data_IF_865196126256
#
_entry.id   IF_865196126256
#
_cell.length_a   1.000
_cell.length_b   1.000
_cell.length_c   1.000
_cell.angle_alpha   90.00
_cell.angle_beta   90.00
_cell.angle_gamma   90.00
#
_symmetry.space_group_name_H-M   'P 1'
#
loop_
_entity.id
_entity.type
_entity.pdbx_description
1 polymer ?
#
# COMPACT_ATOMS: atom_id res chain seq x y z
N UNK A 1 6.43 21.18 7.55
CA UNK A 1 4.75 20.03 7.52
C UNK A 1 5.29 18.69 7.47
N UNK A 2 4.44 17.60 8.43
CA UNK A 2 5.24 16.17 7.92
C UNK A 2 4.16 15.75 6.88
N UNK A 3 4.79 14.53 6.22
CA UNK A 3 4.01 13.88 4.98
C UNK A 3 2.75 13.48 5.56
N UNK A 4 3.24 12.67 6.88
CA UNK A 4 2.28 12.46 7.60
C UNK A 4 0.89 13.33 7.72
N UNK A 5 0.94 14.57 7.87
CA UNK A 5 -0.21 15.63 8.10
C UNK A 5 -0.78 15.58 6.65
N UNK A 6 -0.36 15.55 6.12
CA UNK A 6 -0.99 15.80 4.71
C UNK A 6 -1.73 14.27 4.84
N UNK A 7 -1.07 12.88 4.77
CA UNK A 7 -2.20 12.13 4.44
C UNK A 7 -3.58 12.03 5.01
N UNK A 8 -3.03 12.38 6.34
CA UNK A 8 -4.38 12.24 7.83
C UNK A 8 -5.46 13.33 6.93
N UNK A 9 -5.00 14.64 6.44
CA UNK A 9 -5.56 16.07 6.05
C UNK A 9 -6.57 15.52 4.74
N UNK A 10 -5.66 14.63 3.93
CA UNK A 10 -6.39 14.48 2.68
C UNK A 10 -7.69 13.64 2.79
N UNK A 11 -7.62 12.70 3.90
CA UNK A 11 -8.07 11.61 4.24
C UNK A 11 -9.57 12.61 5.22
N UNK A 12 -9.35 13.33 6.21
CA UNK A 12 -9.86 13.74 6.93
C UNK A 12 -10.83 14.93 6.46
N UNK A 13 -10.63 15.84 5.58
CA UNK A 13 -10.96 17.11 4.92
C UNK A 13 -11.74 16.38 3.29
N UNK A 14 -11.55 15.17 2.81
CA UNK A 14 -12.40 14.95 1.73
C UNK A 14 -13.33 15.93 1.41
N UNK A 15 -13.68 15.51 0.20
CA UNK A 15 -14.77 15.72 -0.23
C UNK A 15 -15.84 14.91 -0.34
N UNK A 16 -17.43 14.61 0.38
CA UNK A 16 -17.69 13.52 0.06
C UNK A 16 -17.78 12.55 -0.87
N UNK A 17 -17.88 12.87 -2.70
CA UNK A 17 -18.09 12.13 -3.10
C UNK A 17 -15.83 11.28 -3.81
N UNK A 18 -15.61 11.80 -2.84
CA UNK A 18 -14.32 11.27 -2.77
C UNK A 18 -13.71 9.83 -2.87
N UNK A 19 -13.52 9.17 -3.79
CA UNK A 19 -13.60 7.73 -3.76
C UNK A 19 -11.66 7.20 -3.23
N UNK A 20 -11.36 6.31 -2.83
CA UNK A 20 -10.31 6.00 -1.95
C UNK A 20 -9.37 6.04 -3.12
N UNK A 21 -9.28 5.52 -4.08
CA UNK A 21 -8.68 5.44 -5.23
C UNK A 21 -7.85 6.70 -5.72
N UNK A 22 -8.34 7.78 -5.67
CA UNK A 22 -7.91 9.22 -5.73
C UNK A 22 -7.14 9.91 -5.37
N UNK A 23 -7.00 9.20 -3.65
CA UNK A 23 -5.94 9.54 -2.78
C UNK A 23 -5.03 8.61 -3.00
N UNK A 24 -4.99 7.61 -2.92
CA UNK A 24 -3.96 6.71 -3.14
C UNK A 24 -3.05 7.02 -4.35
N UNK A 25 -3.68 7.36 -5.48
CA UNK A 25 -3.68 8.40 -6.48
C UNK A 25 -2.02 9.35 -6.56
N UNK A 26 -2.75 10.44 -5.83
CA UNK A 26 -2.50 11.75 -5.29
C UNK A 26 -0.58 11.10 -4.75
N UNK A 27 -0.94 10.17 -3.70
CA UNK A 27 0.04 9.96 -2.38
C UNK A 27 0.83 9.09 -3.52
N UNK A 28 0.66 8.47 -4.55
CA UNK A 28 1.49 7.76 -5.35
C UNK A 28 2.39 8.70 -6.06
N UNK A 29 1.42 9.70 -6.91
CA UNK A 29 2.26 10.78 -7.56
C UNK A 29 2.98 11.70 -6.92
N UNK A 30 3.26 11.51 -5.50
CA UNK A 30 3.84 12.26 -4.52
C UNK A 30 5.27 11.90 -4.48
N UNK A 31 4.87 10.76 -4.29
CA UNK A 31 6.03 9.65 -3.91
C UNK A 31 7.50 9.66 -4.70
N UNK A 32 7.21 10.42 -6.01
CA UNK A 32 7.73 10.32 -7.40
C UNK A 32 8.69 11.75 -6.91
N UNK A 33 8.47 12.76 -6.56
CA UNK A 33 8.96 14.14 -6.67
C UNK A 33 9.09 14.22 -5.32
N UNK A 34 9.10 13.65 -4.00
CA UNK A 34 9.68 13.85 -2.77
C UNK A 34 10.85 13.74 -2.23
N UNK A 35 11.13 13.56 -1.28
CA UNK A 35 12.52 13.14 -0.75
C UNK A 35 12.48 11.77 -0.66
N UNK A 36 13.32 10.77 -0.33
CA UNK A 36 13.32 9.45 0.12
C UNK A 36 12.51 8.99 1.79
N UNK A 37 13.10 10.05 2.42
CA UNK A 37 12.94 9.89 3.88
C UNK A 37 11.29 10.51 3.80
N UNK A 38 10.61 11.37 3.05
CA UNK A 38 9.01 11.23 2.73
C UNK A 38 8.60 9.98 2.46
N UNK A 39 9.44 9.09 1.44
CA UNK A 39 8.33 8.29 0.68
C UNK A 39 8.09 7.13 1.82
N UNK A 40 9.34 6.72 2.71
CA UNK A 40 9.56 5.79 3.52
C UNK A 40 8.11 6.34 4.55
N UNK A 41 8.09 7.83 4.67
CA UNK A 41 7.36 7.53 5.83
C UNK A 41 5.17 7.77 4.93
N UNK A 42 5.08 7.62 3.82
CA UNK A 42 4.17 7.11 3.23
C UNK A 42 3.45 6.16 3.77
N UNK A 43 4.67 5.39 3.52
CA UNK A 43 4.73 3.39 3.11
C UNK A 43 4.28 3.39 4.95
N UNK A 44 5.20 4.09 5.90
CA UNK A 44 4.75 3.57 7.54
C UNK A 44 3.68 4.04 7.41
N UNK A 45 3.23 5.28 7.50
CA UNK A 45 1.48 5.37 7.26
C UNK A 45 0.49 4.46 6.51
N UNK A 46 0.92 4.21 5.50
CA UNK A 46 0.30 2.94 4.57
C UNK A 46 -0.15 1.76 5.79
N UNK A 47 1.40 1.09 6.16
CA UNK A 47 1.01 0.36 6.84
C UNK A 47 0.16 0.12 8.37
N UNK A 48 0.24 1.78 9.21
CA UNK A 48 -0.65 1.83 9.82
C UNK A 48 -2.35 2.00 9.78
N UNK A 49 -2.40 2.42 8.63
CA UNK A 49 -3.80 2.79 7.63
C UNK A 49 -4.35 1.14 7.37
N UNK A 50 -3.62 0.27 7.10
CA UNK A 50 -3.97 -0.85 6.97
C UNK A 50 -4.42 -1.95 8.64
N UNK A 51 -3.82 -1.44 9.47
CA UNK A 51 -4.47 -1.86 10.89
C UNK A 51 -5.48 -1.30 10.98
N UNK A 52 -5.99 0.00 10.77
CA UNK A 52 -7.01 0.67 11.46
C UNK A 52 -8.26 0.12 11.39
N UNK A 53 -9.19 1.00 11.87
CA UNK A 53 -10.90 0.76 11.84
C UNK A 53 -11.77 1.42 10.97
N UNK A 54 -10.89 2.26 10.30
CA UNK A 54 -11.03 3.60 9.40
C UNK A 54 -11.43 2.77 7.85
N UNK A 55 -12.09 2.05 7.29
CA UNK A 55 -12.48 1.80 6.00
C UNK A 55 -12.06 2.65 4.86
N UNK A 56 -12.01 3.58 4.60
CA UNK A 56 -11.57 4.50 4.00
C UNK A 56 -10.07 4.69 4.27
N UNK A 57 -9.30 4.59 5.37
CA UNK A 57 -7.88 4.86 5.61
C UNK A 57 -7.36 3.47 5.46
N UNK A 58 -8.07 1.98 5.47
CA UNK A 58 -7.50 1.05 4.68
C UNK A 58 -7.88 0.44 3.30
N UNK A 59 -8.49 1.24 2.97
CA UNK A 59 -8.67 1.01 1.32
C UNK A 59 -7.72 2.46 0.46
N UNK A 60 -7.48 3.14 0.75
CA UNK A 60 -6.38 4.38 0.67
C UNK A 60 -5.12 3.38 0.85
N UNK A 61 -5.24 2.76 1.38
CA UNK A 61 -3.33 2.10 1.90
C UNK A 61 -3.35 0.80 0.87
N UNK A 62 -4.47 0.39 0.48
CA UNK A 62 -4.56 -1.04 -0.40
C UNK A 62 -4.23 -0.63 -1.32
N UNK A 63 -4.93 0.73 -2.01
CA UNK A 63 -4.61 1.40 -3.52
C UNK A 63 -2.83 2.06 -3.71
N UNK A 64 -2.40 2.36 -2.15
CA UNK A 64 -0.93 2.57 -2.51
C UNK A 64 0.42 1.31 -3.07
N UNK A 65 -0.21 0.24 -3.19
CA UNK A 65 0.76 -0.60 -3.30
C UNK A 65 1.30 -1.22 -4.32
N UNK A 66 0.66 -0.50 -5.65
CA UNK A 66 1.26 -0.35 -7.02
C UNK A 66 2.64 -0.31 -6.90
N UNK A 67 3.45 0.86 -5.99
CA UNK A 67 4.23 1.51 -6.24
C UNK A 67 5.38 1.17 -4.44
N UNK A 68 4.44 0.62 -3.99
CA UNK A 68 5.39 0.80 -2.19
C UNK A 68 4.94 -1.01 -1.38
N UNK A 69 6.00 -1.57 -1.06
CA UNK A 69 6.08 -2.74 -0.53
C UNK A 69 4.86 -2.26 0.89
N UNK A 70 4.02 -2.43 1.13
CA UNK A 70 3.48 -2.41 2.77
C UNK A 70 3.68 -3.34 3.43
N UNK A 71 4.18 -4.71 3.18
CA UNK A 71 4.73 -5.39 4.16
C UNK A 71 6.01 -6.29 3.78
N UNK A 72 6.73 -6.76 4.50
CA UNK A 72 8.03 -7.08 4.08
C UNK A 72 8.36 -8.12 4.01
N UNK A 73 6.94 -9.11 3.72
CA UNK A 73 6.81 -10.70 3.22
C UNK A 73 5.37 -10.82 2.68
N UNK A 74 5.21 -11.72 1.98
CA UNK A 74 3.51 -12.55 1.22
C UNK A 74 3.46 -12.93 2.65
N UNK A 75 3.61 -13.43 3.64
CA UNK A 75 3.20 -14.51 4.84
C UNK A 75 2.31 -13.00 5.49
N UNK A 76 2.88 -12.04 5.67
CA UNK A 76 2.21 -10.51 6.56
C UNK A 76 1.38 -9.78 5.36
N UNK A 77 1.54 -9.60 4.76
CA UNK A 77 0.37 -9.84 3.70
C UNK A 77 -0.80 -10.60 3.85
N UNK A 78 -0.81 -11.63 3.79
CA UNK A 78 -1.54 -12.75 4.17
C UNK A 78 -2.29 -13.04 5.43
N UNK A 79 -1.69 -12.73 6.64
CA UNK A 79 -2.15 -12.22 7.68
C UNK A 79 -2.46 -10.91 8.01
N UNK A 80 -2.57 -10.49 7.27
CA UNK A 80 -3.54 -8.99 6.81
C UNK A 80 -5.13 -8.83 6.50
N UNK A 81 -4.89 -9.78 5.33
CA UNK A 81 -5.81 -9.81 4.21
C UNK A 81 -7.10 -10.41 4.65
N UNK A 82 -7.05 -11.39 5.33
CA UNK A 82 -8.20 -12.13 6.16
C UNK A 82 -9.01 -11.84 7.00
N UNK A 83 -8.28 -10.83 8.29
CA UNK A 83 -8.93 -10.04 8.87
C UNK A 83 -9.32 -8.72 8.75
N UNK A 84 -9.17 -7.71 7.53
CA UNK A 84 -9.80 -7.26 6.86
C UNK A 84 -11.07 -7.38 5.94
N UNK A 85 -11.15 -8.65 5.31
CA UNK A 85 -12.50 -9.06 5.09
C UNK A 85 -13.81 -9.55 6.01
N UNK A 86 -13.03 -10.09 7.31
CA UNK A 86 -13.96 -10.32 8.07
C UNK A 86 -14.32 -8.83 9.05
N UNK A 87 -13.52 -7.82 8.91
CA UNK A 87 -13.83 -6.60 9.40
C UNK A 87 -14.67 -5.59 8.24
N UNK A 88 -14.56 -5.28 7.53
CA UNK A 88 -15.07 -4.89 6.06
C UNK A 88 -15.37 -5.61 5.32
N UNK A 89 -16.49 -6.26 5.50
CA UNK A 89 -17.21 -7.45 4.20
C UNK A 89 -17.23 -6.76 2.77
N UNK A 90 -17.96 -5.59 3.00
CA UNK A 90 -17.58 -4.55 1.66
C UNK A 90 -16.41 -4.48 0.74
N UNK A 91 -15.19 -4.77 1.50
CA UNK A 91 -14.13 -4.97 1.05
C UNK A 91 -13.83 -6.23 0.46
N UNK A 92 -14.43 -7.01 0.82
CA UNK A 92 -13.51 -8.61 0.24
C UNK A 92 -13.22 -8.77 -0.83
N UNK A 93 -14.14 -8.00 -1.85
CA UNK A 93 -13.42 -8.04 -3.68
C UNK A 93 -12.43 -7.35 -3.82
N UNK A 94 -11.82 -6.05 -2.99
CA UNK A 94 -11.21 -5.57 -3.17
C UNK A 94 -9.61 -6.13 -2.37
N UNK A 95 -9.95 -6.51 -1.33
CA UNK A 95 -8.87 -7.24 -0.83
C UNK A 95 -8.48 -8.30 -1.77
N UNK A 96 -9.53 -9.19 -2.24
CA UNK A 96 -9.22 -10.30 -2.92
C UNK A 96 -8.15 -9.94 -4.27
N UNK A 97 -8.67 -8.50 -4.70
CA UNK A 97 -7.67 -8.39 -5.89
C UNK A 97 -6.51 -7.57 -5.38
N UNK A 98 -6.31 -6.86 -4.12
CA UNK A 98 -5.08 -6.03 -4.17
C UNK A 98 -4.11 -7.88 -3.78
N UNK A 99 -4.58 -8.76 -3.30
CA UNK A 99 -3.54 -10.29 -3.01
C UNK A 99 -3.35 -10.58 -4.21
N UNK A 100 -4.23 -10.39 -5.17
CA UNK A 100 -4.13 -11.27 -6.45
C UNK A 100 -2.74 -10.62 -7.09
N UNK A 101 -2.46 -8.85 -7.32
CA UNK A 101 -2.07 -8.11 -7.45
C UNK A 101 -0.23 -8.17 -7.22
N UNK A 102 -0.10 -8.26 -5.28
CA UNK A 102 0.97 -8.38 -4.79
C UNK A 102 1.50 -9.78 -4.99
N UNK A 103 0.65 -10.71 -5.20
CA UNK A 103 1.54 -12.27 -5.04
C UNK A 103 2.12 -12.53 -6.24
N UNK A 104 2.66 -11.43 -7.14
CA UNK A 104 3.32 -11.76 -8.44
C UNK A 104 4.57 -10.66 -8.08
N UNK A 105 4.32 -9.83 -7.64
CA UNK A 105 5.35 -8.73 -7.21
C UNK A 105 6.22 -9.12 -6.16
N UNK A 106 5.40 -10.42 -5.12
CA UNK A 106 6.46 -10.68 -4.12
C UNK A 106 7.51 -11.65 -4.84
N UNK A 107 6.82 -12.49 -5.31
CA UNK A 107 7.47 -13.66 -6.06
C UNK A 107 8.53 -13.38 -7.34
N UNK A 108 8.53 -12.06 -7.63
CA UNK A 108 9.77 -11.32 -8.24
C UNK A 108 11.10 -11.35 -7.68
N UNK A 109 10.53 -10.19 -6.35
CA UNK A 109 11.73 -10.14 -5.34
C UNK A 109 12.34 -11.36 -4.86
N UNK A 110 11.66 -12.38 -4.72
CA UNK A 110 11.86 -13.47 -3.38
C UNK A 110 12.89 -14.28 -4.69
N UNK A 111 12.65 -14.27 -6.09
CA UNK A 111 13.54 -14.93 -7.19
C UNK A 111 15.27 -14.38 -7.58
N UNK A 112 15.11 -13.10 -6.85
CA UNK A 112 16.46 -12.12 -7.27
C UNK A 112 15.71 -11.63 -8.56
N UNK A 113 16.25 -10.44 -8.75
CA UNK A 113 16.56 -9.92 -10.14
C UNK A 113 17.22 -10.54 -10.84
N UNK A 114 16.74 -10.52 -12.08
CA UNK A 114 17.36 -11.21 -13.45
C UNK A 114 18.71 -10.32 -13.32
N UNK A 115 19.50 -9.38 -13.12
CA UNK A 115 20.43 -8.39 -13.01
C UNK A 115 21.17 -9.20 -11.70
N UNK A 116 20.80 -9.68 -10.51
CA UNK A 116 21.38 -10.44 -10.00
C UNK A 116 21.89 -11.81 -10.16
N UNK A 117 20.91 -12.67 -10.46
CA UNK A 117 21.59 -14.14 -10.92
C UNK A 117 22.70 -14.10 -12.28
N UNK A 118 23.01 -12.63 -12.93
CA UNK A 118 23.75 -13.04 -14.74
C UNK A 118 24.75 -12.53 -13.50
N UNK A 119 24.81 -11.89 -12.33
CA UNK A 119 26.35 -11.95 -11.62
C UNK A 119 26.98 -13.07 -11.05
N UNK A 120 26.57 -13.37 -10.23
CA UNK A 120 26.74 -15.20 -10.03
C UNK A 120 27.40 -16.11 -11.47
N UNK A 121 27.04 -15.72 -12.34
CA UNK A 121 27.31 -16.86 -13.29
C UNK A 121 28.27 -16.09 -14.35
N UNK A 122 29.32 -15.27 -13.75
CA UNK A 122 30.52 -14.37 -14.42
C UNK A 122 31.95 -14.12 -14.46
#
# INVERSE_FOLDING_TARGET
MKVEDVMDFLVDHRAANVTPGYISEQLLSMSWIIDAEDVARIIEVGRRWLKSDDQFRVAVAIGLESETYLADSWEEIADLAEPLKEKFPSMAADVDAWMARARPAYERLKKGSFFEQGAQDA
#
